data_IF_456739165602
#
_entry.id   IF_456739165602
#
_cell.length_a   1.000
_cell.length_b   1.000
_cell.length_c   1.000
_cell.angle_alpha   90.00
_cell.angle_beta   90.00
_cell.angle_gamma   90.00
#
_symmetry.space_group_name_H-M   'P 1'
#
loop_
_entity.id
_entity.type
_entity.pdbx_description
1 polymer ?
#
# COMPACT_ATOMS: atom_id res chain seq x y z
N UNK A 1 -2.33 -5.39 6.59
CA UNK A 1 -0.45 -5.75 6.82
C UNK A 1 -0.10 -4.51 7.38
N UNK A 2 0.55 -4.87 8.55
CA UNK A 2 1.36 -3.48 9.09
C UNK A 2 2.53 -4.14 9.20
N UNK A 3 3.88 -3.06 8.71
CA UNK A 3 4.95 -3.55 8.93
C UNK A 3 5.75 -2.55 8.90
N UNK A 4 6.97 -2.83 9.44
CA UNK A 4 8.30 -1.51 9.37
C UNK A 4 9.15 -2.59 8.64
N UNK A 5 9.84 -1.39 7.68
CA UNK A 5 10.72 -2.08 6.98
C UNK A 5 11.94 -1.30 6.62
N UNK A 6 13.29 -2.32 7.09
CA UNK A 6 14.78 -1.16 6.98
C UNK A 6 15.29 -0.92 5.48
N UNK A 7 15.25 0.32 5.54
CA UNK A 7 15.70 0.89 4.37
C UNK A 7 17.14 0.56 3.83
N UNK A 8 17.61 0.49 5.44
CA UNK A 8 19.44 0.35 5.33
C UNK A 8 19.80 -0.90 5.75
N UNK A 9 19.94 -1.85 5.06
CA UNK A 9 20.87 -3.04 5.71
C UNK A 9 22.22 -3.10 4.91
N UNK A 10 23.35 -3.43 6.54
CA UNK A 10 24.51 -4.02 6.48
C UNK A 10 25.18 -4.92 5.33
N UNK A 11 25.18 -4.74 4.27
CA UNK A 11 26.11 -6.00 3.09
C UNK A 11 24.92 -5.70 1.89
N UNK A 12 23.97 -4.75 1.90
CA UNK A 12 22.96 -4.76 0.71
C UNK A 12 23.05 -3.27 -0.07
N UNK A 13 22.52 -3.29 -1.15
CA UNK A 13 22.90 -2.40 -2.10
C UNK A 13 21.27 -1.75 -1.62
N UNK A 14 21.29 -0.40 -1.38
CA UNK A 14 19.64 0.33 -1.01
C UNK A 14 19.06 0.52 -2.40
N UNK A 15 19.67 0.16 -3.67
CA UNK A 15 18.79 -0.15 -4.80
C UNK A 15 17.72 -1.63 -4.46
N UNK A 16 18.30 -2.35 -3.97
CA UNK A 16 18.09 -3.86 -3.63
C UNK A 16 17.13 -3.76 -3.03
N UNK A 17 17.27 -3.59 -1.86
CA UNK A 17 16.25 -2.93 -0.78
C UNK A 17 15.03 -2.51 -0.89
N UNK A 18 15.32 -1.24 -2.39
CA UNK A 18 14.09 -0.92 -2.40
C UNK A 18 13.13 -1.64 -3.16
N UNK A 19 13.85 -2.40 -4.19
CA UNK A 19 13.36 -3.59 -5.16
C UNK A 19 12.39 -4.31 -4.48
N UNK A 20 13.19 -5.25 -3.29
CA UNK A 20 12.38 -5.65 -2.18
C UNK A 20 11.28 -5.74 -2.13
N UNK A 21 11.37 -4.63 -1.45
CA UNK A 21 10.06 -3.86 -0.59
C UNK A 21 8.88 -3.67 -1.24
N UNK A 22 9.65 -2.88 -2.65
CA UNK A 22 8.37 -3.04 -4.11
C UNK A 22 7.90 -4.31 -3.87
N UNK A 23 8.55 -5.17 -4.65
CA UNK A 23 7.90 -6.46 -4.84
C UNK A 23 6.92 -7.41 -3.81
N UNK A 24 7.61 -7.33 -2.81
CA UNK A 24 6.79 -7.78 -1.39
C UNK A 24 5.34 -6.47 -1.50
N UNK A 25 5.12 -5.80 -1.67
CA UNK A 25 4.02 -4.99 -1.47
C UNK A 25 3.06 -5.34 -2.64
N UNK A 26 3.69 -5.06 -3.97
CA UNK A 26 3.14 -5.74 -5.03
C UNK A 26 2.16 -6.78 -4.85
N UNK A 27 3.16 -8.22 -4.68
CA UNK A 27 2.81 -9.13 -4.42
C UNK A 27 1.62 -9.27 -3.27
N UNK A 28 1.45 -8.42 -2.10
CA UNK A 28 0.65 -9.08 -1.07
C UNK A 28 -0.59 -8.28 -1.82
N UNK A 29 -0.52 -7.01 -2.69
CA UNK A 29 -1.56 -6.54 -3.30
C UNK A 29 -2.79 -7.41 -3.82
N UNK A 30 -1.64 -7.77 -4.71
CA UNK A 30 -2.07 -8.98 -6.04
C UNK A 30 -3.05 -10.62 -4.97
N UNK A 31 -2.01 -10.98 -4.17
CA UNK A 31 -2.61 -11.84 -3.32
C UNK A 31 -4.38 -11.56 -2.88
N UNK A 32 -4.05 -10.36 -2.22
CA UNK A 32 -5.52 -9.70 -1.65
C UNK A 32 -6.37 -9.51 -2.88
N UNK A 33 -6.27 -9.22 -3.62
CA UNK A 33 -6.99 -9.04 -4.95
C UNK A 33 -7.83 -10.01 -5.63
N UNK A 34 -7.28 -11.19 -5.23
CA UNK A 34 -7.84 -12.72 -5.44
C UNK A 34 -8.19 -13.13 -4.80
N UNK A 35 -8.48 -12.85 -3.48
CA UNK A 35 -9.27 -12.99 -2.09
C UNK A 35 -10.95 -12.99 -2.87
N UNK A 36 -11.61 -14.08 -2.06
CA UNK A 36 -12.79 -14.54 -2.94
C UNK A 36 -13.68 -13.18 -2.22
N UNK A 37 -15.23 -12.51 -2.92
CA UNK A 37 -15.67 -11.13 -2.44
C UNK A 37 -16.72 -12.16 -2.14
N UNK A 38 -17.40 -11.45 -1.32
CA UNK A 38 -18.71 -12.65 -1.41
C UNK A 38 -20.08 -11.83 -1.91
N UNK A 39 -19.54 -10.84 -3.02
CA UNK A 39 -20.84 -10.34 -3.42
C UNK A 39 -20.38 -9.58 -5.05
N UNK A 40 -21.31 -9.79 -6.02
CA UNK A 40 -21.13 -9.46 -7.22
C UNK A 40 -20.83 -7.90 -7.39
N UNK A 41 -21.46 -7.29 -6.55
CA UNK A 41 -21.44 -5.59 -6.10
C UNK A 41 -20.24 -5.35 -5.68
N UNK A 42 -19.34 -6.14 -5.36
CA UNK A 42 -18.17 -5.56 -4.20
C UNK A 42 -17.10 -5.55 -4.70
N UNK A 43 -16.05 -5.04 -4.75
CA UNK A 43 -14.57 -4.48 -5.04
C UNK A 43 -13.82 -4.73 -3.76
N UNK A 44 -12.17 -5.10 -4.19
CA UNK A 44 -11.67 -5.03 -3.13
C UNK A 44 -10.85 -3.49 -3.28
N UNK A 45 -10.90 -3.11 -1.98
CA UNK A 45 -10.02 -1.46 -1.66
C UNK A 45 -9.03 -1.68 -0.83
N UNK A 46 -8.56 -1.01 -0.85
CA UNK A 46 -6.89 -0.42 -0.17
C UNK A 46 -6.87 0.22 0.43
N UNK A 47 -7.09 0.47 1.92
CA UNK A 47 -6.36 1.88 2.63
C UNK A 47 -4.80 1.46 2.88
N UNK A 48 -4.32 2.82 2.79
CA UNK A 48 -2.96 2.52 2.86
C UNK A 48 -2.65 3.90 4.02
N UNK A 49 -1.55 3.09 4.68
CA UNK A 49 -0.76 4.33 5.62
C UNK A 49 0.84 4.24 5.35
N UNK A 50 1.41 5.60 5.40
CA UNK A 50 2.97 5.16 5.43
C UNK A 50 3.51 6.41 5.91
N UNK A 51 4.43 6.18 6.73
CA UNK A 51 5.30 7.29 7.35
C UNK A 51 6.93 6.36 7.61
N UNK A 52 7.51 7.39 8.68
CA UNK A 52 8.85 6.65 9.39
C UNK A 52 8.89 6.13 10.06
N UNK A 53 7.56 6.26 11.17
CA UNK A 53 7.19 5.37 12.36
C UNK A 53 5.74 5.07 11.92
N UNK A 54 5.14 4.64 12.73
CA UNK A 54 3.31 3.86 13.08
C UNK A 54 2.91 5.62 13.50
N UNK A 55 3.43 6.28 14.14
CA UNK A 55 3.47 7.61 14.82
C UNK A 55 2.73 8.38 13.65
N UNK A 56 3.86 8.50 12.60
CA UNK A 56 3.90 9.50 11.88
C UNK A 56 3.26 8.97 10.52
N UNK A 57 2.98 7.75 10.52
CA UNK A 57 2.18 6.94 9.28
C UNK A 57 1.03 7.92 8.95
N UNK A 58 0.84 8.56 7.71
CA UNK A 58 -0.53 9.37 7.16
C UNK A 58 -1.57 8.60 5.88
N UNK A 59 -2.29 9.07 5.82
CA UNK A 59 -3.31 8.19 4.57
C UNK A 59 -2.38 8.07 3.79
N UNK A 60 -2.54 7.50 2.81
CA UNK A 60 -1.89 7.63 1.42
C UNK A 60 -2.46 6.28 0.56
N UNK A 61 -2.37 6.56 -1.00
CA UNK A 61 -2.78 5.90 -1.80
C UNK A 61 -1.74 4.50 -1.95
N UNK A 62 -1.88 3.24 -2.77
CA UNK A 62 -0.96 2.36 -2.82
C UNK A 62 0.23 3.17 -3.86
N UNK A 63 -0.28 3.21 -4.80
CA UNK A 63 0.92 4.20 -5.70
C UNK A 63 2.27 5.47 -4.87
N UNK A 64 0.99 6.06 -4.14
CA UNK A 64 1.87 6.44 -3.65
C UNK A 64 2.97 6.24 -2.50
N UNK A 65 2.45 5.41 -1.85
CA UNK A 65 3.71 4.44 -1.21
C UNK A 65 4.91 4.18 -1.92
N UNK A 66 4.76 3.77 -3.24
CA UNK A 66 5.90 3.47 -4.08
C UNK A 66 6.57 4.40 -4.56
N UNK A 67 5.91 5.58 -4.78
CA UNK A 67 6.77 6.84 -4.92
C UNK A 67 7.68 7.34 -3.64
N UNK A 68 6.78 6.93 -2.43
CA UNK A 68 7.44 7.70 -1.32
C UNK A 68 8.47 6.93 -0.55
N UNK A 69 8.17 5.83 -1.08
CA UNK A 69 9.66 4.70 -0.84
C UNK A 69 10.76 5.32 -1.53
N UNK A 70 10.73 5.87 -2.54
CA UNK A 70 12.22 6.12 -3.61
C UNK A 70 12.32 7.01 -2.86
N UNK A 71 11.31 8.42 -2.26
CA UNK A 71 11.99 9.94 -1.71
C UNK A 71 12.88 9.33 -0.11
N UNK A 72 12.01 8.21 0.25
CA UNK A 72 12.54 8.18 1.46
C UNK A 72 13.88 7.28 1.69
N UNK A 73 14.39 6.81 0.28
CA UNK A 73 15.24 6.27 0.06
C UNK A 73 16.57 7.84 -0.02
N UNK A 74 15.82 8.55 -0.92
CA UNK A 74 16.74 10.17 -0.96
C UNK A 74 16.77 10.57 0.19
N UNK A 75 16.07 10.72 1.23
CA UNK A 75 16.57 11.43 2.20
C UNK A 75 17.09 10.37 3.23
N UNK A 76 17.66 9.44 3.18
CA UNK A 76 18.29 8.35 3.97
C UNK A 76 17.09 7.65 4.63
N UNK A 77 16.46 7.46 4.68
CA UNK A 77 15.31 7.18 5.88
C UNK A 77 16.02 5.47 5.80
N UNK A 78 16.44 5.33 7.72
CA UNK A 78 16.50 4.06 8.04
C UNK A 78 15.50 2.98 8.00
N UNK A 79 14.43 3.32 8.18
CA UNK A 79 13.00 2.54 8.02
C UNK A 79 11.94 3.26 7.94
N UNK A 80 11.01 2.59 7.37
CA UNK A 80 9.66 3.11 6.98
C UNK A 80 8.79 2.30 7.59
N UNK A 81 7.68 3.06 8.07
CA UNK A 81 6.40 2.02 8.19
C UNK A 81 5.07 2.11 7.23
N UNK A 82 4.70 0.66 7.28
CA UNK A 82 3.60 0.67 5.48
C UNK A 82 2.83 -0.44 6.70
N UNK A 83 1.43 0.49 6.26
CA UNK A 83 0.00 -0.31 6.52
C UNK A 83 -0.32 -0.55 5.44
N UNK A 84 -1.22 -1.62 4.82
CA UNK A 84 -2.63 -1.94 3.47
C UNK A 84 -3.31 -2.83 4.31
N UNK A 85 -4.46 -2.39 3.99
CA UNK A 85 -5.81 -3.40 4.79
C UNK A 85 -6.36 -3.60 3.58
N UNK A 86 -6.61 -4.37 2.96
CA UNK A 86 -7.37 -4.90 2.28
C UNK A 86 -9.57 -4.45 2.60
N UNK A 87 -9.67 -4.10 2.36
CA UNK A 87 -11.87 -3.66 2.46
C UNK A 87 -12.51 -3.79 1.30
N UNK A 88 -13.32 -4.63 1.87
CA UNK A 88 -14.49 -5.44 0.59
C UNK A 88 -15.46 -3.94 0.55
N UNK A 89 -15.66 -3.18 -0.42
CA UNK A 89 -16.34 -2.21 -0.52
C UNK A 89 -17.61 -2.33 -1.60
N UNK A 90 -18.49 -2.28 -1.50
CA UNK A 90 -19.90 -2.20 -2.24
C UNK A 90 -19.99 -1.50 -3.30
N UNK A 91 -20.13 -1.41 -4.64
CA UNK A 91 -20.36 -0.76 -5.88
C UNK A 91 -21.79 -0.05 -5.19
N UNK A 92 -21.28 1.23 -5.47
CA UNK A 92 -22.58 2.18 -5.02
C UNK A 92 -23.52 2.29 -6.34
N UNK A 93 -24.78 1.53 -6.36
CA UNK A 93 -25.91 1.86 -6.96
C UNK A 93 -26.25 3.33 -7.13
N UNK A 94 -26.35 4.03 -6.35
CA UNK A 94 -26.47 5.46 -6.28
C UNK A 94 -25.47 6.10 -6.81
N UNK A 95 -24.86 5.71 -7.18
CA UNK A 95 -23.96 6.50 -8.17
C UNK A 95 -24.36 6.35 -9.67
N UNK A 96 -24.80 5.19 -10.05
CA UNK A 96 -25.18 5.03 -11.24
C UNK A 96 -26.42 5.73 -11.09
N UNK A 97 -27.35 5.76 -10.32
CA UNK A 97 -28.44 6.52 -10.45
C UNK A 97 -28.37 7.64 -10.73
N UNK A 98 -27.46 8.72 -9.84
CA UNK A 98 -27.12 9.90 -9.92
C UNK A 98 -26.75 10.25 -11.13
N UNK A 99 -25.88 9.28 -12.04
CA UNK A 99 -25.99 9.91 -13.14
C UNK A 99 -26.78 9.83 -14.10
N UNK A 100 -27.52 8.69 -14.09
CA UNK A 100 -28.85 8.92 -15.35
C UNK A 100 -29.80 10.05 -15.00
N UNK A 101 -30.12 10.68 -13.70
CA UNK A 101 -30.55 11.99 -13.83
C UNK A 101 -30.30 13.30 -14.85
#
# INVERSE_FOLDING_TARGET
MKKTFRLQESGKHPDRTMETIKHQLRKYLKREKKKKIQSTNSFWDFECRFGNSEENATEVTFNDIIKLLDEAREENWKECYVEIMAIAKEKSLKEKTVELE
#
